data_IF_357713447856
#
_entry.id   IF_357713447856
#
_cell.length_a   1.000
_cell.length_b   1.000
_cell.length_c   1.000
_cell.angle_alpha   90.00
_cell.angle_beta   90.00
_cell.angle_gamma   90.00
#
_symmetry.space_group_name_H-M   'P 1'
#
loop_
_entity.id
_entity.type
_entity.pdbx_description
1 polymer ?
#
# COMPACT_ATOMS: atom_id res chain seq x y z
N UNK A 1 -10.16 -79.27 51.06
CA UNK A 1 -10.75 -78.19 50.08
C UNK A 1 -9.98 -76.91 49.73
N UNK A 2 -9.06 -76.82 48.78
CA UNK A 2 -8.42 -75.82 48.90
C UNK A 2 -8.86 -75.39 47.39
N UNK A 3 -9.27 -73.77 47.81
CA UNK A 3 -9.88 -73.19 46.34
C UNK A 3 -8.82 -72.33 46.00
N UNK A 4 -9.27 -72.38 44.74
CA UNK A 4 -7.79 -72.00 43.52
C UNK A 4 -8.39 -70.10 43.47
N UNK A 5 -7.64 -69.67 44.33
CA UNK A 5 -7.85 -67.99 44.35
C UNK A 5 -6.22 -67.80 42.76
N UNK A 6 -6.19 -67.83 41.85
CA UNK A 6 -5.78 -67.46 40.63
C UNK A 6 -6.20 -66.88 39.28
N UNK A 7 -7.31 -66.98 39.44
CA UNK A 7 -8.16 -66.59 38.59
C UNK A 7 -8.44 -64.66 38.44
N UNK A 8 -8.47 -64.41 39.25
CA UNK A 8 -9.09 -62.91 39.39
C UNK A 8 -7.84 -61.84 38.98
N UNK A 9 -6.78 -62.00 38.80
CA UNK A 9 -5.66 -61.07 38.86
C UNK A 9 -5.32 -60.85 37.43
N UNK A 10 -5.52 -61.69 36.80
CA UNK A 10 -5.02 -62.09 35.10
C UNK A 10 -6.54 -61.50 34.72
N UNK A 11 -7.96 -61.00 34.89
CA UNK A 11 -9.05 -60.38 34.11
C UNK A 11 -8.96 -58.68 34.31
N UNK A 12 -7.82 -58.13 35.79
CA UNK A 12 -7.96 -57.18 36.15
C UNK A 12 -7.20 -56.19 34.96
N UNK A 13 -5.64 -57.09 34.81
CA UNK A 13 -4.99 -56.31 34.24
C UNK A 13 -5.20 -56.23 32.16
N UNK A 14 -6.03 -57.11 31.84
CA UNK A 14 -6.70 -57.14 30.57
C UNK A 14 -7.80 -55.94 30.59
N UNK A 15 -8.77 -55.99 31.48
CA UNK A 15 -9.25 -54.91 31.88
C UNK A 15 -8.40 -53.34 31.63
N UNK A 16 -7.67 -53.24 32.26
CA UNK A 16 -6.60 -51.94 32.27
C UNK A 16 -6.02 -51.27 31.17
N UNK A 17 -5.54 -52.47 30.00
CA UNK A 17 -5.29 -52.63 29.22
C UNK A 17 -6.59 -52.16 27.85
N UNK A 18 -7.60 -52.54 28.04
CA UNK A 18 -8.33 -52.22 27.24
C UNK A 18 -8.70 -50.50 27.57
N UNK A 19 -8.95 -49.97 28.41
CA UNK A 19 -9.01 -48.41 28.93
C UNK A 19 -7.94 -47.74 28.38
N UNK A 20 -6.49 -48.05 29.02
CA UNK A 20 -5.61 -47.64 28.19
C UNK A 20 -5.35 -47.19 26.90
N UNK A 21 -5.65 -48.66 26.05
CA UNK A 21 -6.21 -48.31 24.65
C UNK A 21 -7.09 -47.51 24.39
N UNK A 22 -8.10 -47.47 24.58
CA UNK A 22 -9.21 -46.42 24.43
C UNK A 22 -8.86 -44.83 24.45
N UNK A 23 -8.39 -45.01 25.68
CA UNK A 23 -7.65 -43.49 25.93
C UNK A 23 -6.82 -42.98 25.36
N UNK A 24 -5.84 -43.56 24.96
CA UNK A 24 -4.32 -43.38 23.62
C UNK A 24 -5.48 -43.40 22.45
N UNK A 25 -6.20 -43.92 22.10
CA UNK A 25 -6.93 -43.87 20.44
C UNK A 25 -7.97 -42.39 20.83
N UNK A 26 -8.83 -42.12 21.47
CA UNK A 26 -8.75 -40.54 21.85
C UNK A 26 -7.99 -39.52 21.94
N UNK A 27 -6.69 -39.58 23.07
CA UNK A 27 -5.95 -38.84 22.92
C UNK A 27 -5.10 -38.69 21.32
N UNK A 28 -4.84 -39.52 20.68
CA UNK A 28 -4.41 -39.58 19.28
C UNK A 28 -5.69 -38.60 18.57
N UNK A 29 -6.45 -38.77 18.63
CA UNK A 29 -7.92 -38.39 17.66
C UNK A 29 -7.91 -37.22 17.73
N UNK A 30 -7.66 -36.65 19.16
CA UNK A 30 -8.24 -35.31 19.75
C UNK A 30 -6.36 -34.42 18.98
N UNK A 31 -5.33 -35.06 19.47
CA UNK A 31 -4.02 -34.58 18.64
C UNK A 31 -4.37 -34.38 17.37
N UNK A 32 -4.62 -34.96 16.79
CA UNK A 32 -4.64 -35.28 15.04
C UNK A 32 -5.55 -33.96 14.61
N UNK A 33 -7.17 -34.18 15.53
CA UNK A 33 -7.93 -32.97 15.15
C UNK A 33 -7.59 -31.46 15.18
N UNK A 34 -6.46 -30.96 16.73
CA UNK A 34 -5.83 -30.20 17.11
C UNK A 34 -4.67 -29.30 15.93
N UNK A 35 -4.14 -31.06 15.42
CA UNK A 35 -3.06 -30.70 14.31
C UNK A 35 -3.59 -30.34 12.89
N UNK A 36 -4.58 -30.57 12.48
CA UNK A 36 -5.14 -30.11 11.49
C UNK A 36 -5.85 -28.90 11.63
N UNK A 37 -6.67 -28.72 12.85
CA UNK A 37 -7.35 -27.09 13.21
C UNK A 37 -6.17 -25.90 12.70
N UNK A 38 -4.92 -26.20 13.23
CA UNK A 38 -3.95 -25.47 13.07
C UNK A 38 -3.46 -25.54 11.61
N UNK A 39 -3.01 -26.74 10.96
CA UNK A 39 -3.13 -26.95 9.70
C UNK A 39 -3.87 -25.92 8.53
N UNK A 40 -5.14 -26.13 8.61
CA UNK A 40 -6.50 -25.43 8.34
C UNK A 40 -5.69 -23.77 7.92
N UNK A 41 -5.88 -23.44 9.75
CA UNK A 41 -5.77 -21.83 9.81
C UNK A 41 -4.49 -21.58 9.12
N UNK A 42 -3.18 -22.07 8.99
CA UNK A 42 -2.31 -21.49 8.47
C UNK A 42 -2.24 -21.60 7.07
N UNK A 43 -3.18 -22.12 6.62
CA UNK A 43 -3.29 -22.70 5.12
C UNK A 43 -4.07 -21.30 4.71
N UNK A 44 -5.38 -21.17 5.85
CA UNK A 44 -6.14 -19.92 5.38
C UNK A 44 -5.77 -18.59 5.50
N UNK A 45 -4.69 -18.69 6.37
CA UNK A 45 -4.16 -17.47 6.56
C UNK A 45 -2.90 -16.64 5.50
N UNK A 46 -2.34 -17.89 5.24
CA UNK A 46 -1.75 -17.41 4.38
C UNK A 46 -2.75 -17.48 2.84
N UNK A 47 -3.62 -18.00 2.24
CA UNK A 47 -4.23 -17.61 1.14
C UNK A 47 -4.80 -16.01 1.02
N UNK A 48 -5.60 -15.65 2.69
CA UNK A 48 -5.66 -14.75 2.40
C UNK A 48 -4.91 -13.51 2.32
N UNK A 49 -3.58 -13.61 3.02
CA UNK A 49 -2.19 -13.01 2.48
C UNK A 49 -2.16 -12.80 1.36
N UNK A 50 -1.77 -13.92 0.60
CA UNK A 50 -1.93 -13.76 -1.21
C UNK A 50 -2.72 -12.89 -1.38
N UNK A 51 -3.70 -13.13 -1.16
CA UNK A 51 -4.90 -12.05 -1.99
C UNK A 51 -4.59 -10.84 -1.75
N UNK A 52 -4.13 -10.74 -0.17
CA UNK A 52 -4.45 -9.53 0.05
C UNK A 52 -3.15 -8.39 -0.30
N UNK A 53 -1.53 -9.27 -1.17
CA UNK A 53 -0.95 -8.74 -1.58
C UNK A 53 -1.08 -8.68 -2.91
N UNK A 54 -1.83 -9.73 -4.08
CA UNK A 54 -2.21 -9.00 -5.16
C UNK A 54 -3.38 -7.85 -5.27
N UNK A 55 -3.83 -7.89 -4.53
CA UNK A 55 -4.97 -6.93 -4.11
C UNK A 55 -3.96 -5.70 -4.34
N UNK A 56 -2.92 -5.28 -3.62
CA UNK A 56 -2.08 -4.46 -3.30
C UNK A 56 -0.97 -4.12 -4.05
N UNK A 57 -0.75 -5.30 -4.32
CA UNK A 57 0.37 -4.74 -5.87
C UNK A 57 -0.34 -4.36 -7.33
N UNK A 58 -1.88 -4.87 -7.53
CA UNK A 58 -3.13 -4.27 -8.25
C UNK A 58 -3.37 -2.86 -8.50
N UNK A 59 -3.32 -2.66 -7.10
CA UNK A 59 -3.58 -1.03 -6.75
C UNK A 59 -2.62 -0.24 -6.89
N UNK A 60 -1.18 -0.51 -6.36
CA UNK A 60 0.10 0.48 -6.39
C UNK A 60 0.24 0.14 -8.56
N UNK A 61 0.03 -0.61 -8.85
CA UNK A 61 0.06 -0.59 -10.62
C UNK A 61 -0.66 0.93 -10.77
N UNK A 62 -1.91 -0.11 -10.49
CA UNK A 62 -2.59 1.26 -11.04
C UNK A 62 -2.45 2.83 -11.16
N UNK A 63 -2.11 2.81 -9.47
CA UNK A 63 -2.19 4.55 -9.36
C UNK A 63 -0.17 4.75 -10.01
N UNK A 64 0.44 3.90 -10.19
CA UNK A 64 1.65 4.17 -11.07
C UNK A 64 1.44 4.47 -12.55
N UNK A 65 0.59 3.93 -13.06
CA UNK A 65 0.18 4.09 -14.73
C UNK A 65 -0.83 5.48 -14.43
N UNK A 66 -1.48 5.46 -13.76
CA UNK A 66 -2.47 6.53 -13.65
C UNK A 66 -1.25 8.16 -13.69
N UNK A 67 -0.83 7.94 -13.06
CA UNK A 67 0.33 9.10 -12.60
C UNK A 67 1.23 9.13 -13.53
N UNK A 68 1.99 8.04 -14.01
CA UNK A 68 2.69 8.42 -14.94
C UNK A 68 2.16 8.99 -16.24
N UNK A 69 0.54 8.81 -16.57
CA UNK A 69 0.23 9.48 -17.75
C UNK A 69 -0.37 10.93 -17.53
N UNK A 70 -0.60 11.14 -16.14
CA UNK A 70 -0.42 12.58 -15.41
C UNK A 70 0.37 13.30 -15.75
N UNK A 71 1.81 12.75 -15.36
CA UNK A 71 2.97 13.45 -15.36
C UNK A 71 3.56 13.43 -16.65
N UNK A 72 2.91 12.67 -17.51
CA UNK A 72 2.83 13.73 -19.04
C UNK A 72 2.48 14.23 -19.96
N UNK A 73 1.01 14.47 -19.36
CA UNK A 73 0.03 15.51 -19.70
C UNK A 73 0.48 16.84 -18.77
N UNK A 74 0.92 16.82 -17.56
CA UNK A 74 1.81 17.61 -16.92
C UNK A 74 3.01 18.41 -16.95
N UNK A 75 4.16 17.61 -18.08
CA UNK A 75 4.85 18.02 -18.40
C UNK A 75 4.51 18.83 -19.78
N UNK A 76 4.21 18.55 -20.55
CA UNK A 76 3.49 19.13 -21.90
C UNK A 76 2.70 20.41 -22.11
N UNK A 77 1.69 20.26 -20.95
CA UNK A 77 0.48 21.37 -20.57
C UNK A 77 1.02 22.50 -19.58
N UNK A 78 1.58 22.34 -18.63
CA UNK A 78 2.05 23.36 -17.42
C UNK A 78 3.59 22.96 -17.23
N UNK A 79 4.52 22.19 -16.97
CA UNK A 79 5.44 23.22 -17.08
C UNK A 79 6.30 23.08 -18.23
N UNK A 80 6.91 22.30 -19.01
CA UNK A 80 7.51 22.65 -20.11
C UNK A 80 6.90 24.28 -20.33
N UNK A 81 6.19 24.76 -20.59
CA UNK A 81 5.75 26.22 -21.42
C UNK A 81 5.71 27.21 -20.03
N UNK A 82 5.41 26.90 -18.53
CA UNK A 82 5.43 27.77 -17.80
C UNK A 82 7.19 27.72 -17.02
N UNK A 83 7.74 26.52 -16.96
CA UNK A 83 9.22 26.34 -16.53
C UNK A 83 10.26 26.84 -17.16
N UNK A 84 10.30 25.52 -18.11
CA UNK A 84 11.04 25.77 -19.19
C UNK A 84 11.43 27.16 -20.40
N UNK A 85 10.39 27.12 -21.22
CA UNK A 85 10.15 27.83 -22.29
C UNK A 85 8.99 29.05 -21.48
N UNK A 86 9.21 29.61 -20.52
CA UNK A 86 8.15 30.86 -20.47
C UNK A 86 8.01 31.91 -21.24
N UNK A 87 6.62 32.09 -21.92
CA UNK A 87 6.21 32.80 -22.93
C UNK A 87 5.51 34.13 -22.68
N UNK A 88 5.41 35.32 -22.80
CA UNK A 88 4.45 36.67 -22.64
C UNK A 88 3.36 36.42 -23.28
N UNK A 89 3.28 35.41 -24.65
CA UNK A 89 2.31 35.30 -25.37
C UNK A 89 0.97 34.43 -24.15
N UNK A 90 1.59 33.54 -23.44
CA UNK A 90 0.62 32.71 -22.67
C UNK A 90 0.27 33.53 -21.69
N UNK A 91 -0.70 32.90 -21.21
CA UNK A 91 -1.58 33.60 -19.85
C UNK A 91 -1.59 32.13 -18.78
N UNK A 92 -1.12 32.72 -17.51
CA UNK A 92 -0.75 32.27 -16.46
C UNK A 92 -2.58 31.09 -16.53
N UNK A 93 -2.69 30.09 -16.26
CA UNK A 93 -3.35 29.18 -16.49
C UNK A 93 -4.02 28.83 -14.97
N UNK A 94 -5.71 28.87 -14.33
CA UNK A 94 -5.52 28.56 -13.31
C UNK A 94 -6.05 26.52 -13.06
N UNK A 95 -5.07 26.15 -12.02
CA UNK A 95 -4.58 24.69 -12.24
C UNK A 95 -6.27 23.89 -11.65
N UNK A 96 -6.33 23.02 -12.68
CA UNK A 96 -7.42 22.55 -12.94
C UNK A 96 -7.27 20.76 -13.10
N UNK A 97 -5.95 20.23 -12.87
CA UNK A 97 -6.03 19.47 -12.71
C UNK A 97 -6.43 18.14 -11.18
N UNK A 98 -7.61 17.40 -12.08
CA UNK A 98 -8.56 16.41 -10.88
C UNK A 98 -7.38 15.96 -10.22
N UNK A 99 -7.30 15.52 -9.32
CA UNK A 99 -7.17 14.10 -8.29
C UNK A 99 -7.62 13.04 -8.19
N UNK A 100 -7.91 12.08 -8.97
CA UNK A 100 -8.50 10.92 -9.48
C UNK A 100 -8.73 10.61 -7.08
N UNK A 101 -9.12 10.03 -6.69
CA UNK A 101 -9.06 9.22 -5.65
C UNK A 101 -7.42 8.32 -5.19
N UNK A 102 -6.91 8.78 -4.67
CA UNK A 102 -6.02 8.46 -4.17
C UNK A 102 -5.57 7.79 -3.21
N UNK A 103 -6.59 7.48 -2.13
CA UNK A 103 -7.04 7.12 -1.13
C UNK A 103 -7.80 6.19 -0.84
N UNK A 104 -6.43 5.18 -0.88
CA UNK A 104 -7.04 3.47 -0.75
C UNK A 104 -7.67 3.46 0.09
N UNK A 105 -8.65 2.42 0.63
CA UNK A 105 -8.94 1.79 2.15
C UNK A 105 -8.47 0.67 1.98
N UNK A 106 -7.73 0.06 0.68
CA UNK A 106 -7.12 -1.29 1.02
C UNK A 106 -5.37 -0.63 2.02
N UNK A 107 -5.13 -0.01 1.57
CA UNK A 107 -3.76 0.69 1.38
C UNK A 107 -3.83 0.82 2.98
N UNK A 108 -4.69 1.63 3.74
CA UNK A 108 -5.13 2.10 4.97
C UNK A 108 -5.52 0.90 6.33
N UNK A 109 -6.31 -0.32 5.48
CA UNK A 109 -6.47 -1.15 6.24
C UNK A 109 -5.18 -2.51 6.21
N UNK A 110 -3.85 -2.25 5.21
CA UNK A 110 -2.63 -3.15 5.07
C UNK A 110 -2.15 -2.14 6.49
N UNK A 111 -1.82 -1.11 6.01
CA UNK A 111 -0.75 -0.29 7.26
C UNK A 111 -1.49 -0.88 8.62
N UNK A 112 -2.70 -0.53 8.95
CA UNK A 112 -2.95 -1.13 10.17
C UNK A 112 -3.36 -2.42 10.51
N UNK A 113 -2.84 -3.82 9.61
CA UNK A 113 -3.00 -5.20 10.01
C UNK A 113 -1.50 -5.57 10.01
N UNK A 114 -1.19 -5.78 11.19
CA UNK A 114 0.48 -5.83 12.17
C UNK A 114 0.74 -7.12 11.65
N UNK A 115 -0.06 -8.37 11.69
CA UNK A 115 0.35 -9.61 11.12
C UNK A 115 0.32 -9.69 9.68
N UNK A 116 0.85 -9.10 8.43
CA UNK A 116 1.30 -8.75 7.66
C UNK A 116 2.63 -8.17 7.69
N UNK A 117 3.02 -7.31 8.39
CA UNK A 117 4.06 -6.86 8.67
C UNK A 117 5.21 -7.15 9.31
N UNK A 118 4.99 -8.31 9.84
CA UNK A 118 5.41 -9.08 10.66
C UNK A 118 6.28 -10.32 10.26
N UNK A 119 6.03 -10.30 8.29
CA UNK A 119 6.22 -11.13 7.96
C UNK A 119 7.88 -10.58 6.84
N UNK A 120 7.78 -9.53 6.54
CA UNK A 120 8.69 -8.72 5.96
C UNK A 120 9.28 -7.04 6.72
N UNK A 121 10.30 -6.88 7.25
CA UNK A 121 10.36 -5.77 7.81
C UNK A 121 10.77 -4.76 7.12
N UNK A 122 11.30 -5.08 5.94
CA UNK A 122 11.03 -3.77 4.70
C UNK A 122 9.98 -3.71 4.35
N UNK A 123 8.65 -4.40 4.09
CA UNK A 123 7.73 -3.74 3.82
C UNK A 123 6.96 -2.32 3.94
N UNK A 124 7.09 -2.31 5.59
CA UNK A 124 6.33 -1.53 6.34
C UNK A 124 7.02 -0.15 6.17
N UNK A 125 8.55 0.05 6.15
CA UNK A 125 9.18 1.46 5.69
C UNK A 125 8.16 1.67 3.91
N UNK A 126 8.95 0.78 2.89
CA UNK A 126 8.74 0.85 1.62
C UNK A 126 6.73 1.06 1.51
N UNK A 127 5.94 0.78 2.22
CA UNK A 127 3.97 1.40 2.33
C UNK A 127 4.16 2.59 2.92
N UNK A 128 4.99 2.82 4.44
CA UNK A 128 5.05 4.50 4.69
C UNK A 128 5.60 5.33 3.78
N UNK A 129 6.53 4.78 3.00
CA UNK A 129 7.33 5.99 1.71
C UNK A 129 5.97 6.31 0.96
N UNK A 130 5.92 4.86 0.32
CA UNK A 130 4.49 5.20 -0.71
C UNK A 130 3.22 6.16 -0.16
N UNK A 131 2.71 5.81 1.19
CA UNK A 131 1.72 6.37 1.36
C UNK A 131 2.19 8.13 1.55
N UNK A 132 3.21 8.74 2.64
CA UNK A 132 4.08 9.80 2.29
C UNK A 132 3.95 10.50 1.01
N UNK A 133 4.29 9.56 -0.06
CA UNK A 133 4.53 10.34 -1.41
C UNK A 133 3.00 10.65 -1.89
N UNK A 134 2.18 9.85 -1.63
CA UNK A 134 0.76 10.15 -1.75
C UNK A 134 -0.03 11.87 -1.22
N UNK A 135 0.22 11.36 -0.03
CA UNK A 135 0.07 12.30 0.91
C UNK A 135 0.30 13.67 0.71
N UNK A 136 1.45 14.22 0.23
CA UNK A 136 2.63 15.48 -0.25
C UNK A 136 1.84 15.35 -1.45
N UNK A 137 1.91 14.41 -2.46
CA UNK A 137 1.54 15.15 -3.88
C UNK A 137 -0.22 15.37 -3.51
N UNK A 138 -1.03 14.93 -3.13
CA UNK A 138 -2.32 15.54 -2.67
C UNK A 138 -2.46 16.95 -1.85
N UNK A 139 -2.15 17.04 -1.30
CA UNK A 139 -1.19 18.46 -0.29
C UNK A 139 -1.00 19.41 -1.63
N UNK A 140 0.51 19.44 -2.09
CA UNK A 140 0.71 20.15 -2.90
C UNK A 140 -0.45 20.45 -3.76
N UNK A 141 -0.78 19.45 -4.56
CA UNK A 141 -1.77 19.71 -5.81
C UNK A 141 -2.81 20.51 -4.92
N UNK A 142 -3.82 20.25 -3.62
CA UNK A 142 -4.64 21.26 -3.43
C UNK A 142 -4.42 22.41 -2.86
N UNK A 143 -3.42 22.53 -2.42
CA UNK A 143 -2.98 23.98 -2.12
C UNK A 143 -2.11 24.66 -3.55
N UNK A 144 -1.92 24.12 -4.80
CA UNK A 144 -1.70 25.06 -6.03
C UNK A 144 -3.07 25.11 -6.69
N UNK A 145 -3.76 24.51 -6.53
CA UNK A 145 -5.47 24.36 -7.07
C UNK A 145 -5.96 25.75 -6.15
N UNK A 146 -5.74 25.88 -4.95
CA UNK A 146 -6.51 26.83 -4.26
C UNK A 146 -5.72 28.28 -4.59
N UNK A 147 -4.34 28.32 -4.43
CA UNK A 147 -3.52 29.88 -4.91
C UNK A 147 -3.44 29.98 -6.03
N UNK A 148 -3.73 29.09 -7.27
CA UNK A 148 -4.03 29.74 -8.26
C UNK A 148 -5.74 30.13 -8.63
N UNK A 149 -6.72 29.75 -8.06
CA UNK A 149 -7.83 30.01 -8.10
C UNK A 149 -7.70 31.57 -7.35
N UNK A 150 -6.94 31.72 -6.58
CA UNK A 150 -7.55 33.19 -5.65
C UNK A 150 -6.72 34.13 -5.97
N UNK A 151 -4.95 33.82 -6.71
CA UNK A 151 -4.49 35.33 -7.48
C UNK A 151 -4.75 35.11 -9.18
N UNK A 152 -5.47 34.04 -10.06
CA UNK A 152 -5.56 34.43 -11.22
C UNK A 152 -6.82 34.64 -11.51
N UNK A 153 -7.54 34.70 -10.73
CA UNK A 153 -9.48 34.69 -11.16
C UNK A 153 -9.05 36.73 -11.43
N UNK A 154 -9.60 36.52 -12.43
CA UNK A 154 -9.74 37.83 -12.95
C UNK A 154 -8.52 39.22 -13.44
N UNK A 155 -7.57 38.48 -13.71
CA UNK A 155 -6.12 39.29 -13.87
C UNK A 155 -5.23 38.41 -15.32
N UNK A 156 -5.77 39.14 -15.99
CA UNK A 156 -5.08 39.20 -17.68
C UNK A 156 -3.83 39.72 -17.83
N UNK A 157 -2.44 39.95 -16.43
CA UNK A 157 -1.60 40.44 -16.25
C UNK A 157 -0.28 40.00 -16.85
N UNK A 158 0.35 40.54 -17.64
CA UNK A 158 1.98 39.97 -18.11
C UNK A 158 2.29 39.80 -16.88
N UNK A 159 2.98 38.47 -16.75
CA UNK A 159 3.69 37.58 -15.69
C UNK A 159 5.41 37.92 -15.93
N UNK A 160 5.85 37.92 -16.98
CA UNK A 160 7.41 38.08 -17.17
C UNK A 160 7.20 39.77 -17.55
N UNK A 161 8.62 40.31 -16.99
CA UNK A 161 9.51 41.32 -17.33
C UNK A 161 9.68 41.06 -18.97
N UNK A 162 10.05 42.39 -19.33
CA UNK A 162 11.20 42.96 -20.50
C UNK A 162 11.74 41.51 -20.96
N UNK A 163 12.90 40.75 -20.02
CA UNK A 163 13.87 39.93 -20.19
C UNK A 163 13.36 38.78 -19.91
N UNK A 164 12.18 38.34 -19.61
CA UNK A 164 11.31 37.18 -20.23
C UNK A 164 11.14 36.45 -18.46
N UNK A 165 11.72 37.08 -17.65
CA UNK A 165 11.90 36.56 -16.31
C UNK A 165 10.62 36.59 -15.63
N UNK A 166 10.10 35.64 -14.92
CA UNK A 166 8.79 36.22 -13.82
C UNK A 166 9.00 37.52 -13.21
N UNK A 167 7.68 38.33 -12.95
CA UNK A 167 7.80 39.30 -11.75
C UNK A 167 7.75 38.61 -10.58
N UNK A 168 8.18 39.15 -9.61
CA UNK A 168 8.27 38.44 -8.32
C UNK A 168 7.03 38.19 -7.91
N UNK A 169 5.88 38.82 -8.20
CA UNK A 169 4.84 38.64 -7.72
C UNK A 169 3.90 37.05 -8.41
N UNK A 170 4.83 36.71 -9.13
CA UNK A 170 4.69 35.49 -9.72
C UNK A 170 5.36 34.13 -9.80
N UNK A 171 6.18 34.35 -8.81
CA UNK A 171 7.35 33.31 -8.87
C UNK A 171 6.52 32.27 -8.04
N UNK A 172 5.57 32.37 -7.24
CA UNK A 172 4.91 30.92 -6.43
C UNK A 172 4.47 30.17 -7.43
N UNK A 173 4.13 30.54 -9.01
CA UNK A 173 3.76 29.28 -9.98
C UNK A 173 4.70 28.60 -10.49
N UNK A 174 5.75 29.31 -10.82
CA UNK A 174 6.75 28.01 -11.62
C UNK A 174 7.35 27.31 -9.93
N UNK A 175 7.54 27.60 -8.76
CA UNK A 175 7.41 26.90 -8.02
C UNK A 175 7.01 25.92 -7.06
N UNK A 176 5.00 26.57 -7.47
CA UNK A 176 4.33 24.99 -7.38
C UNK A 176 4.17 24.17 -8.42
N UNK A 177 4.90 24.33 -9.82
CA UNK A 177 4.86 23.65 -10.83
C UNK A 177 6.40 22.58 -10.09
N UNK A 178 7.17 23.01 -9.62
CA UNK A 178 8.54 22.54 -9.56
C UNK A 178 8.30 21.36 -8.40
N UNK A 179 7.53 21.96 -7.55
CA UNK A 179 6.87 20.98 -6.76
C UNK A 179 6.21 20.13 -6.44
N UNK A 180 5.13 20.11 -8.13
CA UNK A 180 4.06 18.97 -8.38
C UNK A 180 5.10 18.07 -8.50
N UNK A 181 6.17 18.92 -9.77
CA UNK A 181 6.43 17.42 -10.49
C UNK A 181 7.37 16.45 -9.89
N UNK A 182 7.94 16.90 -8.41
CA UNK A 182 8.78 16.50 -7.52
C UNK A 182 7.94 15.75 -6.72
N UNK A 183 6.68 15.87 -6.74
CA UNK A 183 5.69 14.92 -5.78
C UNK A 183 5.33 13.97 -6.66
N UNK A 184 4.91 13.97 -7.58
CA UNK A 184 4.38 13.22 -8.70
C UNK A 184 5.58 12.03 -9.02
N UNK A 185 6.97 12.75 -9.19
CA UNK A 185 8.00 11.80 -9.44
C UNK A 185 8.07 10.79 -7.94
N UNK A 186 8.14 11.25 -6.93
CA UNK A 186 8.01 10.88 -5.65
C UNK A 186 7.15 9.82 -5.56
N UNK A 187 5.79 9.64 -5.91
CA UNK A 187 5.02 8.77 -6.20
C UNK A 187 5.32 8.03 -7.15
N UNK A 188 5.79 8.11 -8.18
CA UNK A 188 6.14 7.00 -8.91
C UNK A 188 7.11 5.79 -8.37
N UNK A 189 8.40 6.49 -8.26
CA UNK A 189 9.28 6.32 -7.33
C UNK A 189 8.97 5.18 -6.41
N UNK A 190 8.07 5.94 -5.60
CA UNK A 190 7.41 4.77 -4.24
C UNK A 190 6.68 3.68 -4.65
N UNK A 191 6.15 3.87 -5.71
CA UNK A 191 5.07 3.38 -6.46
C UNK A 191 6.04 1.96 -6.59
N UNK A 192 7.31 2.07 -7.49
CA UNK A 192 7.81 1.27 -7.84
C UNK A 192 8.79 0.57 -7.08
N UNK A 193 9.34 1.20 -6.22
CA UNK A 193 9.83 0.40 -5.15
C UNK A 193 8.62 -0.63 -4.27
N UNK A 194 7.42 -0.28 -3.69
CA UNK A 194 6.51 -1.12 -3.42
C UNK A 194 6.43 -2.10 -4.21
N UNK A 195 5.88 -1.92 -5.32
CA UNK A 195 5.90 -3.19 -6.31
C UNK A 195 6.54 -4.16 -6.30
N UNK A 196 8.20 -3.72 -6.18
CA UNK A 196 9.61 -4.62 -6.31
C UNK A 196 9.08 -5.49 -5.09
N UNK A 197 8.94 -4.81 -3.69
CA UNK A 197 9.36 -5.71 -2.79
C UNK A 197 7.70 -6.61 -2.71
N UNK A 198 6.77 -6.41 -2.70
CA UNK A 198 5.53 -7.26 -2.95
C UNK A 198 5.64 -8.17 -3.97
N UNK A 199 6.09 -8.19 -5.56
CA UNK A 199 6.93 -9.16 -5.83
C UNK A 199 7.90 -10.41 -5.57
N UNK A 200 8.63 -9.98 -4.50
CA UNK A 200 9.66 -10.71 -4.07
C UNK A 200 9.13 -11.41 -2.68
N UNK A 201 8.06 -10.91 -2.10
CA UNK A 201 7.31 -11.82 -0.93
C UNK A 201 6.43 -12.72 -1.52
N UNK A 202 6.18 -12.61 -2.94
CA UNK A 202 5.57 -14.14 -3.97
C UNK A 202 6.16 -14.72 -4.36
N UNK A 203 7.74 -14.81 -4.13
CA UNK A 203 8.27 -15.80 -4.46
C UNK A 203 9.18 -16.44 -3.83
N UNK A 204 8.89 -16.22 -2.32
CA UNK A 204 9.15 -16.69 -1.05
C UNK A 204 8.16 -17.60 -0.30
#
# INVERSE_FOLDING_TARGET
MAKNKKGAGLSWVASLGKVMLQLLIVFVGVYAAFSLERYNEKVRTNQSLDQLYNLLNSEVESIKMGMRVQFEAFEEDYFRPFVLQPSSERSLKVFTMVIGDMRSPELQSVISDISLLAHDHDLLPALQSYNRSIQYYIKITDEFRLVSIERLIGEHLSYLDENGSYLAQFYWYPSYLIQKRNAMIGVIESAELLSERLQHLKQL
#
